data_IF_411044294268
#
_entry.id   IF_411044294268
#
_cell.length_a   1.000
_cell.length_b   1.000
_cell.length_c   1.000
_cell.angle_alpha   90.00
_cell.angle_beta   90.00
_cell.angle_gamma   90.00
#
_symmetry.space_group_name_H-M   'P 1'
#
loop_
_entity.id
_entity.type
_entity.pdbx_description
1 polymer ?
#
# COMPACT_ATOMS: atom_id res chain seq x y z
N UNK A 1 -43.26 25.57 7.60
CA UNK A 1 -43.30 24.06 8.05
C UNK A 1 -42.88 23.62 9.80
N UNK A 2 -43.65 22.82 10.00
CA UNK A 2 -44.42 22.92 11.45
C UNK A 2 -43.40 22.61 12.49
N UNK A 3 -42.82 23.48 14.04
CA UNK A 3 -42.00 23.43 14.91
C UNK A 3 -41.86 21.89 15.00
N UNK A 4 -42.67 20.79 15.15
CA UNK A 4 -43.32 19.75 15.67
C UNK A 4 -42.23 18.76 14.85
N UNK A 5 -42.37 19.01 13.13
CA UNK A 5 -41.77 17.99 12.38
C UNK A 5 -40.04 17.91 13.09
N UNK A 6 -39.76 19.65 12.92
CA UNK A 6 -37.92 19.65 13.51
C UNK A 6 -37.68 19.03 14.90
N UNK A 7 -38.80 18.79 15.60
CA UNK A 7 -38.10 18.51 16.72
C UNK A 7 -38.04 16.85 16.63
N UNK A 8 -39.23 16.03 15.78
CA UNK A 8 -38.87 14.67 15.62
C UNK A 8 -37.84 14.39 14.92
N UNK A 9 -37.35 15.16 13.99
CA UNK A 9 -36.26 14.89 13.24
C UNK A 9 -35.02 14.84 13.76
N UNK A 10 -34.78 15.94 15.29
CA UNK A 10 -33.63 16.23 16.06
C UNK A 10 -33.45 14.70 17.07
N UNK A 11 -34.55 14.36 17.36
CA UNK A 11 -34.83 13.40 18.09
C UNK A 11 -34.83 11.85 17.37
N UNK A 12 -34.93 11.83 16.56
CA UNK A 12 -34.57 10.36 15.49
C UNK A 12 -32.87 10.62 15.28
N UNK A 13 -32.35 11.70 14.77
CA UNK A 13 -31.10 12.01 14.38
C UNK A 13 -30.07 11.40 16.10
N UNK A 14 -30.62 11.94 17.17
CA UNK A 14 -30.05 11.56 18.72
C UNK A 14 -30.03 9.80 18.87
N UNK A 15 -31.19 9.59 18.54
CA UNK A 15 -31.80 7.97 18.59
C UNK A 15 -30.54 7.01 17.95
N UNK A 16 -30.32 7.56 16.52
CA UNK A 16 -29.58 7.11 15.38
C UNK A 16 -28.38 6.79 16.06
N UNK A 17 -27.77 8.24 16.46
CA UNK A 17 -26.40 8.29 16.96
C UNK A 17 -26.09 7.54 18.84
N UNK A 18 -27.22 6.85 19.34
CA UNK A 18 -27.03 6.39 20.55
C UNK A 18 -26.61 4.88 19.86
N UNK A 19 -27.65 4.32 18.88
CA UNK A 19 -27.62 3.20 18.61
C UNK A 19 -26.40 2.50 18.19
N UNK A 20 -25.97 3.40 17.43
CA UNK A 20 -24.28 3.40 16.21
C UNK A 20 -23.47 3.34 17.41
N UNK A 21 -23.61 3.77 18.61
CA UNK A 21 -22.55 4.09 19.97
C UNK A 21 -22.75 2.62 20.47
N UNK A 22 -23.53 2.11 20.80
CA UNK A 22 -24.17 0.85 21.36
C UNK A 22 -23.89 -0.11 20.45
N UNK A 23 -23.95 -0.13 18.92
CA UNK A 23 -23.52 -0.75 18.24
C UNK A 23 -21.79 -1.64 18.64
N UNK A 24 -21.25 -0.16 18.21
CA UNK A 24 -19.83 0.22 18.74
C UNK A 24 -19.05 -0.54 20.09
N UNK A 25 -20.04 -0.50 21.18
CA UNK A 25 -19.78 -1.02 22.73
C UNK A 25 -19.76 -2.14 22.15
N UNK A 26 -20.91 -2.88 21.81
CA UNK A 26 -21.30 -4.16 21.85
C UNK A 26 -20.11 -5.00 20.69
N UNK A 27 -19.39 -4.70 19.91
CA UNK A 27 -18.77 -4.90 18.97
C UNK A 27 -17.25 -5.09 19.75
N UNK A 28 -16.72 -3.74 20.38
CA UNK A 28 -15.66 -3.56 20.98
C UNK A 28 -15.89 -4.88 22.35
N UNK A 29 -16.77 -5.13 22.53
CA UNK A 29 -16.90 -5.79 23.75
C UNK A 29 -16.72 -7.34 23.40
N UNK A 30 -17.54 -7.66 22.14
CA UNK A 30 -17.25 -8.93 21.35
C UNK A 30 -15.90 -9.41 21.33
N UNK A 31 -15.36 -8.04 20.77
CA UNK A 31 -13.69 -8.19 20.36
C UNK A 31 -12.79 -8.82 21.64
N UNK A 32 -13.44 -8.22 22.43
CA UNK A 32 -12.20 -8.30 24.11
C UNK A 32 -12.85 -9.67 24.59
N UNK A 33 -14.28 -9.81 24.48
CA UNK A 33 -14.60 -11.14 24.79
C UNK A 33 -13.14 -12.29 24.14
N UNK A 34 -13.50 -12.19 22.95
CA UNK A 34 -12.27 -13.27 22.17
C UNK A 34 -10.77 -12.85 22.29
N UNK A 35 -10.54 -11.80 22.55
CA UNK A 35 -9.04 -11.53 23.26
C UNK A 35 -8.34 -12.33 24.51
N UNK A 36 -9.58 -12.41 25.62
CA UNK A 36 -9.43 -12.45 26.77
C UNK A 36 -9.70 -14.39 26.62
N UNK A 37 -10.49 -15.11 25.71
CA UNK A 37 -10.71 -16.09 25.77
C UNK A 37 -9.66 -16.52 25.36
N UNK A 38 -8.88 -16.23 24.53
CA UNK A 38 -7.21 -16.88 23.80
C UNK A 38 -6.06 -17.00 24.96
N UNK A 39 -6.52 -15.90 25.94
CA UNK A 39 -5.57 -15.63 26.83
C UNK A 39 -5.86 -16.83 27.63
N UNK A 40 -6.79 -16.99 27.85
CA UNK A 40 -7.56 -17.97 28.94
C UNK A 40 -7.09 -19.80 28.82
N UNK A 41 -7.05 -19.98 27.66
CA UNK A 41 -6.88 -20.90 27.01
C UNK A 41 -5.37 -21.50 27.04
N UNK A 42 -4.51 -20.33 27.12
CA UNK A 42 -3.15 -20.64 26.95
C UNK A 42 -2.75 -20.91 28.34
N UNK A 43 -3.28 -20.00 29.12
CA UNK A 43 -2.87 -20.34 30.55
C UNK A 43 -3.22 -21.57 31.50
N UNK A 44 -4.17 -22.16 30.91
CA UNK A 44 -5.15 -23.24 31.35
C UNK A 44 -4.29 -24.66 31.19
N UNK A 45 -4.06 -24.38 29.46
CA UNK A 45 -3.19 -26.00 29.06
C UNK A 45 -1.31 -25.91 29.83
N UNK A 46 -1.12 -24.76 30.26
CA UNK A 46 0.03 -24.56 30.68
C UNK A 46 0.10 -25.50 32.30
N UNK A 47 -0.56 -25.08 33.13
CA UNK A 47 -1.26 -25.31 34.33
C UNK A 47 -1.54 -26.48 34.47
N UNK A 48 -2.39 -27.61 33.77
CA UNK A 48 -3.14 -28.30 33.88
C UNK A 48 -2.09 -29.58 33.39
N UNK A 49 -0.91 -29.42 32.41
CA UNK A 49 -0.16 -30.52 32.02
C UNK A 49 0.96 -30.86 33.18
N UNK A 50 1.05 -30.04 34.42
CA UNK A 50 2.55 -30.05 35.14
C UNK A 50 1.50 -30.92 36.23
N UNK A 51 0.14 -31.31 36.98
CA UNK A 51 -0.35 -31.44 37.96
C UNK A 51 -0.72 -33.34 37.78
N UNK A 52 -0.89 -34.29 36.75
CA UNK A 52 -1.75 -35.40 36.09
C UNK A 52 -0.73 -36.65 36.10
N UNK A 53 0.32 -36.57 36.07
CA UNK A 53 0.98 -37.31 36.00
C UNK A 53 2.93 -37.84 36.78
N UNK A 54 2.78 -38.05 38.03
CA UNK A 54 3.62 -38.62 38.79
C UNK A 54 2.79 -40.23 38.35
N UNK A 55 3.39 -41.12 37.72
CA UNK A 55 3.60 -42.76 37.96
C UNK A 55 3.82 -43.53 36.51
N UNK A 56 4.83 -44.13 36.70
CA UNK A 56 4.99 -45.35 35.90
C UNK A 56 4.37 -45.83 34.36
N UNK A 57 4.55 -45.43 33.50
CA UNK A 57 4.93 -46.46 32.14
C UNK A 57 5.27 -46.11 30.97
N UNK A 58 6.22 -47.30 30.84
CA UNK A 58 7.22 -47.43 29.46
C UNK A 58 6.25 -47.17 28.35
N UNK A 59 6.37 -46.25 27.93
CA UNK A 59 6.20 -46.07 26.58
C UNK A 59 6.77 -44.36 25.94
N UNK A 60 7.70 -44.89 24.73
CA UNK A 60 8.45 -44.18 24.14
C UNK A 60 7.44 -43.04 22.96
N UNK A 61 7.29 -41.45 23.46
CA UNK A 61 6.49 -40.84 22.72
C UNK A 61 7.10 -41.08 21.32
N UNK A 62 6.62 -40.96 20.56
CA UNK A 62 6.90 -40.53 19.25
C UNK A 62 6.90 -39.16 18.86
N UNK A 63 7.81 -38.46 18.72
CA UNK A 63 7.88 -36.87 18.33
C UNK A 63 6.59 -36.82 17.50
N UNK A 64 5.36 -35.94 17.77
CA UNK A 64 4.99 -35.60 16.55
C UNK A 64 4.84 -34.62 15.90
N UNK A 65 5.93 -34.50 14.66
CA UNK A 65 6.40 -33.42 13.79
C UNK A 65 4.91 -32.89 12.82
N UNK A 66 4.01 -32.00 13.84
CA UNK A 66 3.34 -31.02 13.60
C UNK A 66 4.09 -30.48 12.54
N UNK A 67 3.99 -29.85 11.22
CA UNK A 67 4.63 -28.92 10.49
C UNK A 67 4.25 -27.46 10.95
N UNK A 68 5.27 -26.68 11.02
CA UNK A 68 5.25 -25.64 11.64
C UNK A 68 4.29 -24.60 10.49
N UNK A 69 3.49 -24.52 10.39
CA UNK A 69 3.05 -23.53 9.05
C UNK A 69 3.84 -21.77 9.14
N UNK A 70 4.46 -22.29 8.29
CA UNK A 70 5.36 -20.67 7.49
C UNK A 70 4.69 -19.80 8.09
N UNK A 71 5.78 -19.24 8.53
CA UNK A 71 5.02 -17.14 9.13
C UNK A 71 4.44 -16.80 8.02
N UNK A 72 2.65 -16.97 7.72
CA UNK A 72 1.94 -16.07 7.31
C UNK A 72 1.84 -14.23 6.93
N UNK A 73 3.03 -14.11 7.68
CA UNK A 73 3.48 -12.44 7.25
C UNK A 73 4.57 -12.12 6.46
N UNK A 74 5.08 -13.57 5.82
CA UNK A 74 5.79 -13.75 4.27
C UNK A 74 4.98 -14.24 3.30
N UNK A 75 5.91 -14.01 1.97
CA UNK A 75 5.01 -14.45 0.46
C UNK A 75 5.41 -15.95 0.62
N UNK A 76 4.55 -16.59 -0.09
CA UNK A 76 4.32 -17.85 -0.24
C UNK A 76 5.35 -18.18 -1.40
N UNK A 77 5.42 -17.19 -2.54
CA UNK A 77 6.27 -17.01 -3.68
C UNK A 77 6.04 -15.78 -3.91
N UNK A 78 7.26 -15.90 -4.69
CA UNK A 78 7.84 -14.13 -5.68
C UNK A 78 7.72 -15.06 -6.61
N UNK A 79 7.37 -14.71 -8.21
CA UNK A 79 7.21 -14.75 -9.57
C UNK A 79 8.87 -13.91 -9.83
N UNK A 80 9.79 -14.62 -10.55
CA UNK A 80 11.05 -14.53 -10.96
C UNK A 80 11.09 -13.59 -12.76
N UNK A 81 9.96 -13.78 -12.86
CA UNK A 81 9.62 -13.12 -14.54
C UNK A 81 9.63 -11.62 -14.40
N UNK A 82 9.92 -10.68 -14.89
CA UNK A 82 9.44 -9.51 -15.07
C UNK A 82 8.25 -9.59 -16.43
N UNK A 83 7.07 -8.75 -15.85
CA UNK A 83 5.94 -8.31 -16.89
C UNK A 83 6.61 -7.81 -17.80
N UNK A 84 5.79 -8.18 -19.12
CA UNK A 84 6.14 -7.17 -19.80
C UNK A 84 5.54 -5.34 -19.90
N UNK A 85 6.02 -4.66 -20.44
CA UNK A 85 6.01 -3.60 -19.97
C UNK A 85 4.20 -2.80 -20.42
N UNK A 86 3.92 -2.27 -19.37
CA UNK A 86 2.64 -1.94 -20.22
C UNK A 86 2.91 -0.95 -20.97
N UNK A 87 1.29 -1.37 -21.73
CA UNK A 87 0.90 -0.27 -22.85
C UNK A 87 -0.13 0.19 -23.10
N UNK A 88 -0.31 1.09 -23.33
CA UNK A 88 -2.05 1.65 -24.03
C UNK A 88 -2.13 0.93 -25.01
N UNK A 89 -3.90 0.14 -25.38
CA UNK A 89 -3.94 -0.38 -26.52
C UNK A 89 -4.14 1.00 -27.36
N UNK A 90 -4.74 1.21 -27.35
CA UNK A 90 -5.19 3.25 -28.09
C UNK A 90 -4.29 4.03 -27.76
N UNK A 91 -3.31 4.88 -28.65
CA UNK A 91 -2.35 6.39 -27.74
C UNK A 91 -3.38 7.16 -27.28
N UNK A 92 -2.84 7.95 -26.70
CA UNK A 92 -3.23 9.18 -26.35
C UNK A 92 -2.84 9.92 -27.16
N UNK A 93 -3.44 11.41 -27.15
CA UNK A 93 -3.63 12.62 -28.34
C UNK A 93 -2.19 12.75 -27.83
N UNK A 94 -1.28 13.55 -28.53
CA UNK A 94 -0.24 13.97 -28.70
C UNK A 94 0.09 15.07 -27.53
N UNK A 95 -0.84 15.40 -27.05
CA UNK A 95 0.15 16.48 -25.89
C UNK A 95 -2.09 16.38 -25.22
N UNK A 96 -1.90 15.71 -23.70
CA UNK A 96 -3.03 16.06 -22.71
C UNK A 96 -3.33 17.42 -21.99
N UNK A 97 -4.17 17.40 -21.67
CA UNK A 97 -4.59 18.91 -20.63
C UNK A 97 -4.21 17.97 -18.76
N UNK A 98 -3.21 18.81 -18.22
CA UNK A 98 -2.83 18.32 -16.68
C UNK A 98 -3.62 19.45 -15.67
N UNK A 99 -4.89 18.77 -14.86
CA UNK A 99 -5.23 19.68 -13.48
C UNK A 99 -4.92 18.90 -12.50
N UNK A 100 -4.04 19.88 -11.70
CA UNK A 100 -3.51 20.09 -10.32
C UNK A 100 -4.13 20.15 -9.33
N UNK A 101 -5.48 19.75 -8.94
CA UNK A 101 -6.67 20.47 -7.83
C UNK A 101 -6.02 20.58 -6.54
N UNK A 102 -5.40 21.95 -6.09
CA UNK A 102 -5.38 21.53 -4.22
C UNK A 102 -6.28 20.89 -3.72
N UNK A 103 -5.89 20.24 -2.70
CA UNK A 103 -6.51 19.06 -1.55
C UNK A 103 -6.64 20.53 -0.66
N UNK A 104 -7.79 20.14 0.58
CA UNK A 104 -8.84 20.60 1.68
C UNK A 104 -7.28 20.64 2.33
N UNK A 105 -6.44 19.49 2.62
CA UNK A 105 -5.19 19.07 4.02
C UNK A 105 -4.29 19.41 2.63
N UNK A 106 -3.62 20.26 3.58
CA UNK A 106 -2.19 20.49 3.46
C UNK A 106 -1.34 19.56 3.23
N UNK A 107 0.15 19.87 2.04
CA UNK A 107 0.92 19.23 1.98
C UNK A 107 1.59 18.61 3.05
N UNK A 108 2.10 17.39 3.15
CA UNK A 108 2.61 16.55 3.87
C UNK A 108 4.12 17.28 4.00
N UNK A 109 4.81 17.31 3.15
CA UNK A 109 5.94 18.37 3.45
C UNK A 109 6.00 19.46 2.34
N UNK A 110 6.58 20.09 2.73
CA UNK A 110 6.48 21.85 1.34
C UNK A 110 6.98 21.23 0.28
N UNK A 111 6.05 21.50 -0.64
CA UNK A 111 6.10 21.17 -2.25
C UNK A 111 4.97 22.20 -2.80
N UNK A 112 4.88 22.70 -4.47
CA UNK A 112 3.95 23.30 -4.98
C UNK A 112 3.50 22.12 -5.62
N UNK A 113 2.21 22.71 -6.51
CA UNK A 113 1.57 21.43 -7.57
C UNK A 113 2.22 21.79 -8.88
N UNK A 114 2.56 21.00 -10.06
CA UNK A 114 2.85 21.79 -11.14
C UNK A 114 2.03 22.21 -11.89
N UNK A 115 2.83 23.18 -12.51
CA UNK A 115 1.64 24.04 -13.48
C UNK A 115 0.74 22.96 -14.39
N UNK A 116 -0.41 23.91 -14.50
CA UNK A 116 -1.63 23.44 -14.72
C UNK A 116 -1.27 23.49 -16.49
N UNK A 117 -1.98 22.33 -17.41
CA UNK A 117 -1.95 22.80 -18.87
C UNK A 117 -1.81 21.32 -19.58
N UNK A 118 -0.84 21.56 -21.29
CA UNK A 118 -0.60 20.63 -21.64
C UNK A 118 0.54 20.11 -21.41
N UNK A 119 0.56 19.02 -21.64
CA UNK A 119 1.86 17.59 -21.24
C UNK A 119 2.31 16.92 -22.37
N UNK A 120 3.31 16.59 -23.29
CA UNK A 120 3.40 15.60 -23.84
C UNK A 120 3.50 14.42 -23.86
N UNK A 121 2.42 13.59 -24.35
CA UNK A 121 2.14 12.17 -24.13
C UNK A 121 2.92 11.35 -24.44
N UNK A 122 4.30 11.52 -24.50
CA UNK A 122 5.56 10.59 -25.04
C UNK A 122 6.72 10.89 -24.65
N UNK A 123 7.43 9.97 -24.56
CA UNK A 123 8.98 10.52 -24.02
C UNK A 123 9.22 9.15 -22.83
N UNK A 124 10.38 9.12 -22.17
CA UNK A 124 10.57 8.77 -21.33
C UNK A 124 11.57 9.19 -20.20
N UNK A 125 11.52 9.10 -19.10
CA UNK A 125 12.63 9.56 -17.98
C UNK A 125 12.80 9.19 -16.88
N UNK A 126 14.28 8.77 -16.72
CA UNK A 126 14.83 7.90 -15.85
C UNK A 126 14.70 8.58 -14.38
N UNK A 127 14.61 7.92 -13.56
CA UNK A 127 14.42 8.65 -11.99
C UNK A 127 15.48 7.48 -11.27
N UNK A 128 16.68 8.32 -10.37
CA UNK A 128 16.63 7.21 -9.86
C UNK A 128 16.60 7.32 -8.07
N UNK A 129 15.89 6.50 -7.14
CA UNK A 129 15.79 5.87 -6.12
C UNK A 129 16.45 5.79 -5.34
N UNK A 130 17.62 6.21 -4.53
CA UNK A 130 18.68 6.05 -3.37
C UNK A 130 17.67 5.60 -2.22
N UNK A 131 18.02 4.37 -2.08
CA UNK A 131 17.73 4.02 -0.43
C UNK A 131 18.63 3.30 0.43
N UNK A 132 18.11 2.99 1.29
CA UNK A 132 18.56 2.11 2.13
C UNK A 132 18.63 0.20 1.73
N UNK A 133 18.43 0.00 0.88
CA UNK A 133 18.30 -1.25 0.15
C UNK A 133 19.44 -1.53 -1.01
N UNK A 134 19.65 0.04 -1.59
CA UNK A 134 20.77 0.36 -2.54
C UNK A 134 19.65 1.44 -3.57
N UNK A 135 19.92 1.24 -4.66
CA UNK A 135 19.62 2.37 -5.53
C UNK A 135 18.32 1.47 -6.75
N UNK A 136 17.58 2.49 -6.50
CA UNK A 136 15.89 1.79 -7.37
C UNK A 136 16.02 2.70 -8.33
N UNK A 137 15.93 2.05 -9.84
CA UNK A 137 16.32 2.92 -10.90
C UNK A 137 14.46 2.65 -11.91
N UNK A 138 14.46 3.37 -12.16
CA UNK A 138 12.93 3.55 -12.59
C UNK A 138 13.04 4.20 -13.89
N UNK A 139 12.02 3.92 -15.05
CA UNK A 139 11.70 4.21 -16.17
C UNK A 139 9.98 4.87 -16.14
N UNK A 140 10.45 6.38 -16.30
CA UNK A 140 8.73 7.08 -16.31
C UNK A 140 8.49 7.01 -17.99
N UNK A 141 7.01 6.14 -18.34
CA UNK A 141 6.58 6.42 -19.43
C UNK A 141 5.25 7.65 -19.45
N UNK A 142 5.43 8.83 -20.38
CA UNK A 142 4.80 10.10 -20.65
C UNK A 142 3.52 9.08 -21.54
N UNK A 143 3.97 8.40 -22.59
CA UNK A 143 3.26 7.36 -23.36
C UNK A 143 1.54 6.63 -22.38
N UNK A 144 2.12 6.23 -21.44
CA UNK A 144 1.33 5.83 -20.47
C UNK A 144 0.65 6.81 -19.29
N UNK A 145 1.03 7.58 -18.93
CA UNK A 145 0.22 8.65 -17.23
C UNK A 145 1.17 9.89 -17.67
N UNK A 146 0.75 10.69 -18.77
CA UNK A 146 2.01 12.28 -18.87
C UNK A 146 1.40 13.27 -17.65
N UNK A 147 0.39 12.86 -17.15
CA UNK A 147 -0.06 13.68 -15.92
C UNK A 147 1.02 13.36 -14.50
N UNK A 148 0.98 11.89 -14.51
CA UNK A 148 1.37 11.24 -13.53
C UNK A 148 2.77 11.40 -13.49
N UNK A 149 3.32 11.37 -14.93
CA UNK A 149 5.02 11.29 -14.99
C UNK A 149 5.39 13.00 -15.00
N UNK A 150 4.58 13.68 -15.31
CA UNK A 150 4.95 15.30 -14.49
C UNK A 150 4.65 15.52 -13.41
N UNK A 151 3.61 14.84 -13.10
CA UNK A 151 3.67 15.19 -10.80
C UNK A 151 5.03 14.27 -10.65
N UNK A 152 5.53 13.46 -10.71
CA UNK A 152 6.19 12.75 -10.22
C UNK A 152 7.74 13.24 -10.23
N UNK A 153 7.98 13.97 -11.23
CA UNK A 153 8.90 14.61 -11.89
C UNK A 153 9.49 15.99 -10.99
N UNK A 154 8.01 16.15 -11.27
CA UNK A 154 8.01 17.70 -10.34
C UNK A 154 8.46 17.44 -8.63
N UNK A 155 7.92 16.37 -7.96
CA UNK A 155 8.18 16.07 -7.13
C UNK A 155 9.69 15.71 -6.45
N UNK A 156 10.20 14.88 -7.61
CA UNK A 156 11.78 14.86 -7.57
C UNK A 156 12.33 16.19 -7.56
N UNK A 157 12.15 17.08 -8.60
CA UNK A 157 12.79 17.91 -8.91
C UNK A 157 12.40 19.37 -6.98
N UNK A 158 11.04 19.03 -6.83
CA UNK A 158 11.17 19.90 -5.41
C UNK A 158 11.64 18.77 -3.98
N UNK A 159 12.58 18.10 -4.31
CA UNK A 159 12.82 16.69 -3.04
C UNK A 159 11.88 16.37 -2.42
N UNK A 160 10.70 16.33 -3.02
CA UNK A 160 9.34 15.62 -2.07
C UNK A 160 9.64 14.01 -1.47
N UNK A 161 10.40 13.56 -2.10
CA UNK A 161 10.32 12.26 -1.73
C UNK A 161 11.97 12.13 -0.60
N UNK A 162 12.78 12.50 -1.02
CA UNK A 162 13.92 12.86 -0.05
C UNK A 162 13.87 12.78 1.20
N UNK A 163 14.06 11.67 2.37
CA UNK A 163 14.02 11.11 3.51
C UNK A 163 12.85 10.78 3.98
N UNK A 164 12.06 10.07 3.04
CA UNK A 164 11.03 9.83 3.09
C UNK A 164 11.23 7.90 2.94
N UNK A 165 9.82 7.41 4.05
CA UNK A 165 9.84 5.84 3.76
C UNK A 165 8.95 4.94 2.76
N UNK A 166 8.94 3.36 2.64
CA UNK A 166 7.76 3.27 2.12
C UNK A 166 7.43 2.33 3.43
N UNK A 167 5.99 3.23 3.37
CA UNK A 167 5.06 2.45 4.92
C UNK A 167 4.51 1.42 4.57
N UNK A 168 4.19 0.92 3.31
CA UNK A 168 3.63 -0.71 3.65
C UNK A 168 4.20 -1.12 2.31
N UNK A 169 4.30 -2.84 2.72
CA UNK A 169 4.71 -3.80 2.01
C UNK A 169 3.56 -4.85 2.34
N UNK A 170 2.89 -5.40 1.34
CA UNK A 170 1.76 -6.75 1.16
C UNK A 170 2.46 -7.95 0.25
N UNK A 171 2.50 -9.24 0.78
CA UNK A 171 3.22 -10.21 1.08
C UNK A 171 2.21 -11.52 0.47
N UNK A 172 0.80 -10.97 0.78
CA UNK A 172 -0.02 -11.96 -0.05
C UNK A 172 -0.43 -11.89 -1.70
N UNK A 173 -0.92 -13.18 -1.45
CA UNK A 173 -1.33 -13.57 -2.97
C UNK A 173 -2.23 -12.74 -3.44
N UNK A 174 -2.18 -12.58 -4.62
CA UNK A 174 -2.92 -11.51 -6.00
C UNK A 174 -2.65 -10.10 -5.42
N UNK A 175 -1.40 -9.69 -4.52
CA UNK A 175 -1.05 -8.55 -4.24
C UNK A 175 0.07 -8.09 -3.70
N UNK A 176 1.48 -8.30 -4.11
CA UNK A 176 2.62 -8.17 -3.88
C UNK A 176 2.65 -6.71 -4.61
N UNK A 177 3.28 -5.63 -3.66
CA UNK A 177 3.70 -4.54 -3.74
C UNK A 177 4.22 -3.60 -2.33
N UNK A 178 5.34 -2.71 -2.64
CA UNK A 178 5.75 -2.26 -2.14
C UNK A 178 5.53 -0.33 -2.02
N UNK A 179 4.88 0.07 -1.55
CA UNK A 179 4.29 1.37 -1.30
C UNK A 179 4.92 2.31 -0.82
N UNK A 180 5.30 3.59 -1.39
CA UNK A 180 5.87 4.46 -1.03
C UNK A 180 5.68 6.22 -1.02
N UNK A 181 5.86 7.11 -1.35
CA UNK A 181 5.67 8.43 -1.38
C UNK A 181 4.94 8.96 -0.82
N UNK A 182 4.54 8.78 0.71
CA UNK A 182 3.90 9.38 1.82
C UNK A 182 5.27 10.14 2.57
N UNK A 183 5.70 11.52 2.81
CA UNK A 183 6.37 11.78 3.93
C UNK A 183 6.23 11.92 5.07
N UNK A 184 4.60 11.91 5.93
CA UNK A 184 4.67 10.82 7.00
C UNK A 184 4.66 9.59 7.28
N UNK A 185 4.36 8.82 6.43
CA UNK A 185 4.66 7.28 6.23
C UNK A 185 3.66 7.01 7.50
N UNK A 186 2.65 7.62 7.12
CA UNK A 186 1.20 6.81 7.99
C UNK A 186 0.48 5.99 6.85
N UNK A 187 0.84 6.53 5.64
CA UNK A 187 -0.14 6.00 4.69
C UNK A 187 -1.16 7.04 4.10
N UNK A 188 -1.37 7.97 5.21
CA UNK A 188 -2.32 9.10 4.56
C UNK A 188 -2.03 10.46 4.43
N UNK A 189 -0.78 10.63 4.34
CA UNK A 189 -0.54 11.78 3.80
C UNK A 189 -0.28 11.94 2.28
N UNK A 190 0.22 12.89 1.90
CA UNK A 190 0.36 13.59 0.19
C UNK A 190 0.60 15.06 0.01
N UNK A 191 0.53 15.63 -1.36
CA UNK A 191 1.23 16.39 -1.89
C UNK A 191 0.32 18.13 -1.44
N UNK A 192 -0.96 17.72 -0.74
CA UNK A 192 -1.44 19.23 -0.44
C UNK A 192 -2.56 19.18 -2.05
N UNK A 193 -2.25 18.38 -2.85
CA UNK A 193 -3.35 18.07 -4.31
C UNK A 193 -3.34 16.87 -4.55
N UNK A 194 -4.34 16.90 -5.23
CA UNK A 194 -4.95 15.48 -6.27
C UNK A 194 -5.19 15.55 -7.88
N UNK A 195 -4.48 14.46 -8.95
CA UNK A 195 -5.21 14.86 -10.48
C UNK A 195 -5.96 13.20 -10.32
N UNK A 196 -6.51 13.12 -12.32
CA UNK A 196 -7.31 12.34 -12.65
C UNK A 196 -6.60 11.05 -12.63
N UNK A 197 -6.99 10.16 -12.53
CA UNK A 197 -6.37 8.58 -13.33
C UNK A 197 -6.12 8.56 -14.72
N UNK A 198 -5.49 8.40 -15.00
CA UNK A 198 -4.75 8.08 -16.20
C UNK A 198 -5.12 6.34 -16.22
N UNK A 199 -5.83 5.23 -16.13
CA UNK A 199 -6.36 4.37 -16.23
C UNK A 199 -6.82 4.15 -18.04
N UNK A 200 -6.62 2.98 -18.07
CA UNK A 200 -7.01 1.97 -19.29
C UNK A 200 -7.89 0.83 -19.32
N UNK A 201 -9.26 0.10 -19.80
CA UNK A 201 -9.85 -1.00 -20.05
C UNK A 201 -8.92 -2.40 -19.72
N UNK A 202 -7.94 -2.69 -20.21
CA UNK A 202 -6.79 -3.41 -21.11
C UNK A 202 -5.93 -3.12 -20.09
N UNK A 203 -5.55 -2.36 -18.91
CA UNK A 203 -4.45 -2.51 -18.38
C UNK A 203 -4.44 -3.44 -17.04
N UNK A 204 -3.32 -4.28 -17.57
CA UNK A 204 -2.80 -5.72 -16.28
C UNK A 204 -1.84 -4.89 -15.35
N UNK A 205 -1.50 -5.52 -14.26
CA UNK A 205 -0.16 -5.00 -13.84
C UNK A 205 0.56 -6.21 -13.91
N UNK A 206 1.66 -5.75 -13.44
CA UNK A 206 2.72 -6.89 -13.60
C UNK A 206 3.52 -6.64 -12.70
N UNK A 207 4.44 -7.60 -12.22
CA UNK A 207 6.28 -7.36 -11.82
C UNK A 207 6.63 -6.80 -12.23
N UNK A 208 7.59 -5.62 -11.93
CA UNK A 208 8.29 -4.58 -12.28
C UNK A 208 7.36 -3.30 -13.11
N UNK A 209 6.42 -2.97 -12.78
CA UNK A 209 5.35 -1.76 -12.91
C UNK A 209 5.32 -0.86 -11.48
N UNK A 210 5.28 -0.09 -11.92
CA UNK A 210 5.23 1.45 -11.04
C UNK A 210 3.38 1.81 -11.41
N UNK A 211 3.08 2.08 -10.37
CA UNK A 211 1.61 2.93 -10.52
C UNK A 211 1.12 3.62 -9.43
N UNK A 212 0.03 4.97 -9.55
CA UNK A 212 0.32 5.68 -7.94
C UNK A 212 -0.68 4.47 -7.47
N UNK A 213 -0.80 5.08 -6.23
CA UNK A 213 -1.83 4.61 -5.33
C UNK A 213 -2.49 6.08 -5.46
N UNK A 214 -4.21 5.67 -4.33
CA UNK A 214 -4.81 6.58 -4.28
C UNK A 214 -6.41 6.11 -3.22
N UNK A 215 -7.16 7.44 -2.78
CA UNK A 215 -7.83 7.00 -2.16
C UNK A 215 -9.19 7.06 -2.73
N UNK A 216 -9.28 6.22 -4.16
CA UNK A 216 -10.66 6.00 -5.00
C UNK A 216 -10.09 7.07 -6.52
N UNK A 217 -11.54 7.28 -7.32
CA UNK A 217 -11.16 7.79 -8.68
C UNK A 217 -10.55 9.23 -8.47
N UNK A 218 -9.75 9.62 -9.16
CA UNK A 218 -9.44 10.81 -9.33
C UNK A 218 -8.62 11.43 -8.36
N UNK A 219 -7.74 10.72 -7.25
CA UNK A 219 -7.65 10.79 -5.90
C UNK A 219 -5.86 10.87 -6.25
N UNK A 220 -4.99 10.88 -7.61
CA UNK A 220 -3.75 10.67 -7.38
C UNK A 220 -3.09 11.47 -6.73
N UNK A 221 -2.37 11.78 -5.66
CA UNK A 221 -1.35 12.54 -5.37
C UNK A 221 0.53 12.19 -5.29
N UNK A 222 0.60 11.93 -3.78
CA UNK A 222 2.65 11.64 -4.12
C UNK A 222 2.86 9.92 -3.98
N UNK A 223 1.85 9.36 -3.48
CA UNK A 223 1.89 8.22 -3.17
C UNK A 223 2.07 6.84 -4.37
N UNK A 224 2.79 6.04 -4.62
CA UNK A 224 2.70 5.28 -5.51
C UNK A 224 3.70 3.90 -4.85
N UNK A 225 3.46 2.52 -5.97
CA UNK A 225 3.78 1.26 -5.57
C UNK A 225 4.39 0.54 -6.41
N UNK A 226 5.37 0.34 -5.93
CA UNK A 226 6.13 -0.79 -7.04
C UNK A 226 5.70 -2.15 -6.84
N UNK A 227 5.24 -2.50 -8.14
CA UNK A 227 4.47 -4.26 -8.26
C UNK A 227 5.52 -5.10 -8.15
N UNK A 228 6.14 -5.98 -7.06
CA UNK A 228 7.51 -6.61 -7.00
C UNK A 228 6.65 -8.22 -7.37
N UNK A 229 5.97 -8.82 -6.71
CA UNK A 229 5.44 -9.52 -7.47
C UNK A 229 3.98 -10.29 -8.19
N UNK A 230 3.18 -11.32 -7.88
CA UNK A 230 2.02 -11.20 -8.14
C UNK A 230 1.21 -10.00 -7.92
N UNK A 231 0.04 -9.66 -8.46
CA UNK A 231 -0.65 -8.46 -9.02
C UNK A 231 -2.20 -8.72 -9.02
N UNK A 232 -1.84 -9.97 -9.88
CA UNK A 232 -3.59 -10.46 -10.52
C UNK A 232 -4.98 -10.06 -9.52
N UNK A 233 -4.97 -9.96 -8.23
CA UNK A 233 -6.19 -8.90 -7.56
C UNK A 233 -6.02 -7.49 -7.85
N UNK A 234 -5.20 -6.92 -8.48
CA UNK A 234 -5.16 -5.24 -9.06
C UNK A 234 -6.28 -5.40 -10.55
N UNK A 235 -7.63 -4.97 -10.28
CA UNK A 235 -7.88 -3.99 -11.43
C UNK A 235 -7.67 -2.72 -11.74
N UNK A 236 -7.75 -2.26 -13.18
CA UNK A 236 -7.65 -1.04 -13.78
C UNK A 236 -7.99 0.42 -13.28
N UNK A 237 -7.94 0.28 -11.72
CA UNK A 237 -8.11 1.85 -10.88
C UNK A 237 -7.04 2.46 -10.48
N UNK A 238 -5.60 2.22 -10.79
CA UNK A 238 -4.54 2.88 -10.28
C UNK A 238 -3.68 3.06 -11.71
N UNK A 239 -3.41 4.27 -11.79
CA UNK A 239 -2.07 4.88 -13.00
C UNK A 239 -1.00 4.46 -12.97
N UNK A 240 -0.91 3.08 -13.97
CA UNK A 240 0.19 2.86 -14.15
C UNK A 240 1.38 3.76 -15.47
N UNK A 241 2.47 4.25 -14.65
CA UNK A 241 3.20 5.09 -15.26
C UNK A 241 4.46 5.21 -15.46
N UNK A 242 5.10 4.01 -15.28
CA UNK A 242 6.48 3.69 -15.74
C UNK A 242 6.52 1.93 -14.87
N UNK A 243 8.26 1.66 -15.24
CA UNK A 243 8.39 0.45 -15.12
C UNK A 243 9.92 0.73 -13.97
N UNK A 244 10.05 -1.22 -13.06
CA UNK A 244 11.96 -0.57 -12.60
C UNK A 244 12.60 -2.07 -13.07
N UNK A 245 13.82 -1.20 -13.09
CA UNK A 245 14.51 -2.46 -13.90
C UNK A 245 14.93 -3.61 -12.98
N UNK A 246 15.10 -4.74 -13.71
CA UNK A 246 15.20 -6.26 -12.69
C UNK A 246 15.90 -6.05 -11.72
N UNK A 247 17.38 -5.80 -11.83
CA UNK A 247 18.30 -5.86 -10.36
C UNK A 247 17.45 -4.47 -9.53
N UNK A 248 16.97 -4.09 -9.48
CA UNK A 248 16.39 -2.88 -8.42
C UNK A 248 14.97 -3.89 -7.72
N UNK A 249 13.98 -4.30 -8.87
CA UNK A 249 12.91 -5.23 -8.22
C UNK A 249 13.75 -6.38 -6.92
N UNK A 250 14.66 -7.05 -7.94
CA UNK A 250 15.10 -7.93 -6.74
C UNK A 250 16.05 -7.43 -5.08
N UNK A 251 16.50 -6.17 -5.03
CA UNK A 251 16.27 -5.60 -4.13
C UNK A 251 15.12 -5.49 -3.03
N UNK A 252 13.55 -5.67 -3.52
CA UNK A 252 12.60 -5.56 -3.07
C UNK A 252 12.09 -6.90 -2.66
N UNK A 253 12.58 -7.88 -3.58
CA UNK A 253 12.61 -9.33 -2.88
C UNK A 253 13.29 -9.45 -1.54
N UNK A 254 14.15 -9.31 -1.23
CA UNK A 254 15.19 -9.54 0.10
C UNK A 254 14.16 -8.84 0.78
N UNK A 255 13.64 -7.83 0.60
CA UNK A 255 13.10 -7.12 1.51
C UNK A 255 11.28 -7.91 1.97
N UNK A 256 10.89 -8.15 0.71
CA UNK A 256 10.16 -8.65 0.94
C UNK A 256 9.44 -10.74 1.40
N UNK A 257 11.18 -11.05 1.49
CA UNK A 257 11.20 -12.13 2.03
C UNK A 257 11.37 -12.34 3.33
N UNK A 258 11.91 -10.53 3.88
CA UNK A 258 12.35 -10.70 5.41
C UNK A 258 10.74 -10.42 6.11
N UNK A 259 9.45 -10.00 5.19
CA UNK A 259 8.49 -9.84 5.51
C UNK A 259 7.88 -9.00 5.61
N UNK A 260 6.87 -9.09 6.85
CA UNK A 260 5.43 -7.19 7.28
C UNK A 260 5.53 -7.94 8.66
N UNK A 261 5.79 -6.57 9.49
CA UNK A 261 4.95 -6.17 10.45
C UNK A 261 3.58 -5.75 10.27
N UNK A 262 2.85 -6.81 10.51
CA UNK A 262 0.99 -7.02 10.61
C UNK A 262 0.46 -5.84 11.04
N UNK A 263 -0.29 -4.80 10.13
CA UNK A 263 -0.85 -3.73 10.67
C UNK A 263 -2.28 -4.03 9.68
N UNK A 264 -2.55 -4.13 8.34
CA UNK A 264 -3.68 -4.26 8.10
C UNK A 264 -3.68 -6.02 7.59
N UNK A 265 -3.77 -6.84 8.73
CA UNK A 265 -4.09 -8.22 8.38
C UNK A 265 -2.84 -8.99 8.40
N UNK A 266 -2.57 -10.24 8.18
CA UNK A 266 -1.29 -10.75 8.25
C UNK A 266 -0.49 -10.46 7.32
N UNK A 267 -0.85 -10.40 6.31
CA UNK A 267 0.31 -9.90 5.12
C UNK A 267 0.45 -8.47 4.42
N UNK A 268 -0.15 -7.40 5.10
CA UNK A 268 -0.33 -6.19 5.16
C UNK A 268 0.43 -5.20 6.32
N UNK A 269 1.11 -4.58 5.94
CA UNK A 269 1.94 -3.63 6.63
C UNK A 269 3.20 -3.04 6.72
N UNK A 270 3.73 -2.74 7.53
CA UNK A 270 5.49 -2.28 7.44
C UNK A 270 6.12 -3.04 7.10
N UNK A 271 7.32 -2.88 6.25
CA UNK A 271 8.83 -4.31 6.00
C UNK A 271 9.12 -4.45 7.13
N UNK A 272 9.31 -5.14 7.42
CA UNK A 272 10.17 -5.71 8.62
C UNK A 272 11.70 -5.24 8.39
N UNK A 273 11.98 -5.27 7.05
CA UNK A 273 13.60 -4.70 6.86
C UNK A 273 13.15 -2.98 5.97
N UNK A 274 13.46 -1.68 6.85
CA UNK A 274 12.68 -0.51 6.34
C UNK A 274 13.33 -0.22 5.29
N UNK A 275 12.63 0.14 4.15
CA UNK A 275 12.87 0.91 2.63
C UNK A 275 12.77 2.50 3.23
N UNK A 276 13.96 3.13 3.13
CA UNK A 276 13.79 4.81 3.12
C UNK A 276 14.25 5.20 1.70
N UNK A 277 13.73 6.07 1.36
CA UNK A 277 14.12 6.83 0.13
C UNK A 277 15.19 8.12 0.86
N UNK A 278 16.39 7.80 0.62
CA UNK A 278 17.21 9.24 1.14
C UNK A 278 17.55 10.31 0.35
N UNK A 279 17.57 9.82 -1.33
CA UNK A 279 17.08 11.21 -2.33
C UNK A 279 16.34 10.33 -3.75
N UNK A 280 15.71 10.96 -4.24
CA UNK A 280 15.24 11.09 -5.38
C UNK A 280 15.81 12.05 -6.79
N UNK A 281 16.34 11.25 -7.63
CA UNK A 281 16.96 12.27 -8.75
C UNK A 281 16.28 12.12 -10.08
N UNK A 282 15.98 12.59 -10.86
CA UNK A 282 15.99 12.57 -12.41
C UNK A 282 17.32 12.78 -13.33
N UNK A 283 17.12 11.65 -13.73
CA UNK A 283 18.34 12.58 -15.45
C UNK A 283 18.12 13.21 -16.39
N UNK A 284 19.22 14.03 -15.98
CA UNK A 284 18.93 15.38 -16.65
C UNK A 284 19.13 14.84 -18.35
#
# INVERSE_FOLDING_TARGET
MSKKTHQQQLAARKAQRQAERDAERRRQRRNLAITVASVATVVVVIVGVFVVFGVGGDDKPAASDQPTAAPENKPTSIPTAMAAAPKRATPLAAEVNCVYKKSAEPASKPVNPPADGKVKASGTSKVSLNTSIGDLQLTLDSALAPCAVKNFLSLVGQKYFDNTKCHRLTVGEGLQVLQCGDPTGSGSGGPGYSFADEVYPTLKYGRGMLAMANSGANTNGSQFFIVYGDASGLTPQYTAFGTIDEPSVKLIDKVAEAGVTPQNGPQDGTPITPVEIKTATAAA
#
